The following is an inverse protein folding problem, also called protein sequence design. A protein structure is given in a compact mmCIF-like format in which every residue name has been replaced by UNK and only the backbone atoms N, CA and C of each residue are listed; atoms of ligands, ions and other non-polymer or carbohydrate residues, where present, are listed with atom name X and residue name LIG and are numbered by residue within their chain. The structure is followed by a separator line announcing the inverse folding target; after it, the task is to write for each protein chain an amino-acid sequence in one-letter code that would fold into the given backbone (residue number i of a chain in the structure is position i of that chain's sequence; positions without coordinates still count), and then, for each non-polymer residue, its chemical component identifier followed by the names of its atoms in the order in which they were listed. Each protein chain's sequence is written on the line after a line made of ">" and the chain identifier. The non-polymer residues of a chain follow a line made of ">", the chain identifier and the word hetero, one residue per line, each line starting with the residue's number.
data_IF_782835875193
#
_entry.id   IF_782835875193
#
_cell.length_a   1.000
_cell.length_b   1.000
_cell.length_c   1.000
_cell.angle_alpha   90.00
_cell.angle_beta   90.00
_cell.angle_gamma   90.00
#
_symmetry.space_group_name_H-M   'P 1'
#
loop_
_entity.id
_entity.type
_entity.pdbx_description
1 polymer ?
#
# COMPACT_ATOMS: atom_id res chain seq x y z
N UNK A 1 -33.68 15.02 -17.44
CA UNK A 1 -32.83 13.64 -17.59
C UNK A 1 -32.02 13.81 -18.56
N UNK A 2 -31.46 14.68 -19.33
CA UNK A 2 -30.00 15.40 -20.22
C UNK A 2 -28.32 15.04 -19.50
N UNK A 3 -28.49 15.52 -18.21
CA UNK A 3 -27.77 15.94 -17.54
C UNK A 3 -26.39 14.54 -16.83
N UNK A 4 -27.41 13.40 -16.73
CA UNK A 4 -26.70 12.29 -16.89
C UNK A 4 -25.78 11.72 -18.02
N UNK A 5 -26.34 11.69 -19.09
CA UNK A 5 -25.67 11.61 -20.67
C UNK A 5 -24.58 12.18 -20.49
N UNK A 6 -24.69 13.80 -20.08
CA UNK A 6 -23.83 14.96 -20.54
C UNK A 6 -22.52 14.16 -19.21
N UNK A 7 -22.84 13.93 -18.30
CA UNK A 7 -21.52 13.52 -17.31
C UNK A 7 -20.93 12.22 -17.95
N UNK A 8 -21.36 11.28 -18.20
CA UNK A 8 -20.84 10.17 -19.29
C UNK A 8 -19.92 10.22 -19.93
N UNK A 9 -20.43 11.55 -21.01
CA UNK A 9 -19.97 11.91 -22.25
C UNK A 9 -18.56 12.60 -22.21
N UNK A 10 -18.40 13.06 -20.50
CA UNK A 10 -17.51 14.49 -20.28
C UNK A 10 -16.31 13.08 -19.58
N UNK A 11 -16.25 12.28 -19.53
CA UNK A 11 -15.43 11.32 -18.75
C UNK A 11 -14.75 10.37 -19.91
N UNK A 12 -15.82 9.77 -20.98
CA UNK A 12 -15.06 9.19 -22.41
C UNK A 12 -13.99 10.34 -22.53
N UNK A 13 -14.13 11.38 -22.72
CA UNK A 13 -12.88 12.43 -23.38
C UNK A 13 -11.94 12.58 -22.74
N UNK A 14 -11.61 12.71 -21.34
CA UNK A 14 -10.66 12.41 -20.29
C UNK A 14 -9.70 11.24 -20.84
N UNK A 15 -10.63 10.06 -21.54
CA UNK A 15 -9.87 8.95 -21.27
C UNK A 15 -9.09 8.69 -22.67
N UNK A 16 -8.80 9.69 -23.72
CA UNK A 16 -8.99 9.55 -25.33
C UNK A 16 -7.48 10.96 -25.57
N UNK A 17 -7.47 11.58 -24.50
CA UNK A 17 -6.22 12.52 -24.74
C UNK A 17 -4.94 11.94 -24.18
N UNK A 18 -4.11 11.37 -25.03
CA UNK A 18 -2.61 10.88 -24.66
C UNK A 18 -1.99 10.65 -26.49
N UNK A 19 -1.48 12.07 -26.50
CA UNK A 19 -0.18 12.30 -27.37
C UNK A 19 -0.19 13.20 -28.67
N UNK A 20 0.15 14.62 -28.09
CA UNK A 20 1.30 14.76 -29.24
C UNK A 20 2.08 16.08 -28.39
N UNK A 21 3.13 15.97 -28.70
CA UNK A 21 4.23 16.33 -28.18
C UNK A 21 4.88 17.00 -29.61
N UNK A 22 5.04 18.48 -29.60
CA UNK A 22 5.75 19.64 -30.23
C UNK A 22 5.60 21.13 -29.86
N UNK A 23 7.41 21.12 -29.11
CA UNK A 23 7.67 22.34 -29.15
C UNK A 23 7.03 23.67 -28.78
N UNK A 24 7.82 24.68 -27.91
CA UNK A 24 7.89 25.79 -27.51
C UNK A 24 7.12 27.12 -27.74
N UNK A 25 6.83 28.00 -27.14
CA UNK A 25 6.55 29.35 -27.16
C UNK A 25 5.14 29.54 -26.11
N UNK A 26 5.60 30.05 -24.72
CA UNK A 26 5.08 31.44 -23.87
C UNK A 26 3.76 31.46 -23.98
N UNK A 27 3.23 30.83 -22.94
CA UNK A 27 2.56 32.52 -22.21
C UNK A 27 1.17 31.70 -21.07
N UNK A 28 1.67 32.17 -19.77
CA UNK A 28 0.76 31.89 -18.74
C UNK A 28 -0.36 32.35 -18.77
N UNK A 29 -1.44 31.85 -18.34
CA UNK A 29 -2.50 31.87 -16.84
C UNK A 29 -2.76 31.08 -16.21
N UNK A 30 -2.08 31.34 -14.88
CA UNK A 30 -2.64 30.67 -13.78
C UNK A 30 -4.08 30.43 -13.61
N UNK A 31 -3.93 29.08 -13.81
CA UNK A 31 -5.20 28.66 -12.86
C UNK A 31 -5.60 27.01 -12.70
N UNK A 32 -4.36 27.43 -11.87
CA UNK A 32 -4.09 25.48 -10.85
C UNK A 32 -5.44 25.79 -10.00
N UNK A 33 -6.46 25.17 -10.67
CA UNK A 33 -7.34 24.48 -9.66
C UNK A 33 -6.81 23.36 -9.74
N UNK A 34 -6.63 23.25 -8.44
CA UNK A 34 -6.42 22.05 -7.39
C UNK A 34 -7.85 20.97 -7.60
N UNK A 35 -7.74 20.33 -8.40
CA UNK A 35 -8.98 19.63 -8.60
C UNK A 35 -8.68 18.56 -7.15
N UNK A 36 -9.71 19.10 -6.17
CA UNK A 36 -9.64 18.48 -4.45
C UNK A 36 -10.36 17.66 -4.91
N UNK A 37 -10.09 16.03 -4.80
CA UNK A 37 -10.50 15.32 -4.68
C UNK A 37 -11.83 14.50 -4.06
N UNK A 38 -12.83 15.24 -4.74
CA UNK A 38 -14.14 14.82 -4.19
C UNK A 38 -14.96 14.59 -5.77
N UNK A 39 -14.95 13.02 -6.10
CA UNK A 39 -15.64 12.96 -7.13
C UNK A 39 -16.98 13.23 -7.20
N UNK A 40 -17.12 13.58 -8.04
CA UNK A 40 -18.70 14.89 -8.10
C UNK A 40 -20.19 14.00 -7.47
N UNK A 41 -20.36 12.52 -7.13
CA UNK A 41 -21.13 11.38 -7.02
C UNK A 41 -22.35 12.16 -5.82
N UNK A 42 -21.70 13.16 -5.18
CA UNK A 42 -22.72 13.80 -3.67
C UNK A 42 -23.94 14.87 -3.85
N UNK A 43 -24.29 14.67 -5.17
CA UNK A 43 -25.26 15.76 -5.58
C UNK A 43 -26.70 15.95 -4.86
N UNK A 44 -26.85 14.79 -3.94
CA UNK A 44 -28.23 15.48 -2.77
C UNK A 44 -27.35 14.85 -1.43
N UNK A 45 -27.22 15.80 -0.66
CA UNK A 45 -26.79 15.75 0.67
C UNK A 45 -28.11 15.66 1.27
N UNK A 46 -28.58 15.00 2.31
CA UNK A 46 -29.26 14.89 3.38
C UNK A 46 -29.43 16.89 3.63
N UNK A 47 -30.62 17.41 3.76
CA UNK A 47 -30.89 19.16 4.27
C UNK A 47 -30.81 18.17 6.30
N UNK A 48 -29.08 18.86 6.93
CA UNK A 48 -29.22 18.36 8.58
C UNK A 48 -30.50 19.49 8.54
N UNK A 49 -30.78 18.68 9.71
CA UNK A 49 -31.92 18.91 11.27
C UNK A 49 -31.44 19.17 12.53
N UNK A 50 -32.05 20.40 13.34
CA UNK A 50 -31.42 20.21 14.55
C UNK A 50 -31.84 19.17 15.05
N UNK A 51 -30.84 18.65 16.11
CA UNK A 51 -30.90 17.54 16.45
C UNK A 51 -30.45 15.92 16.31
N UNK A 52 -30.01 16.08 14.62
CA UNK A 52 -29.15 15.22 13.61
C UNK A 52 -27.76 15.10 14.31
N UNK A 53 -27.45 14.18 14.30
CA UNK A 53 -26.23 13.29 14.56
C UNK A 53 -24.97 13.41 13.62
N UNK A 54 -23.96 13.76 13.56
CA UNK A 54 -23.41 14.30 12.47
C UNK A 54 -21.68 14.02 12.50
N UNK A 55 -21.28 13.19 11.57
CA UNK A 55 -19.83 13.24 12.00
C UNK A 55 -18.49 13.94 10.67
N UNK A 56 -17.84 14.14 10.92
CA UNK A 56 -16.55 14.64 9.58
C UNK A 56 -16.90 13.71 8.65
N UNK A 57 -16.74 13.99 7.26
CA UNK A 57 -16.99 13.60 6.51
C UNK A 57 -15.08 13.01 6.33
N UNK A 58 -14.81 11.25 6.48
CA UNK A 58 -13.78 11.05 5.99
C UNK A 58 -13.19 11.08 4.70
N UNK A 59 -12.03 11.78 3.97
CA UNK A 59 -11.82 11.44 2.66
C UNK A 59 -11.57 10.30 2.36
N UNK A 60 -12.02 10.17 1.55
CA UNK A 60 -12.15 8.66 0.29
C UNK A 60 -10.88 8.16 0.19
N UNK A 61 -9.85 8.94 0.14
CA UNK A 61 -8.13 8.49 0.16
C UNK A 61 -7.39 8.94 1.31
N UNK A 62 -7.83 9.42 2.30
CA UNK A 62 -6.57 9.65 3.33
C UNK A 62 -7.37 8.72 5.04
N UNK A 63 -6.08 7.51 5.38
CA UNK A 63 -6.65 7.33 6.41
C UNK A 63 -6.24 8.41 7.77
N UNK A 64 -5.43 9.75 6.99
CA UNK A 64 -5.25 10.35 8.55
C UNK A 64 -6.45 11.18 8.43
N UNK A 65 -6.77 11.60 10.18
CA UNK A 65 -7.45 12.32 10.07
C UNK A 65 -7.14 14.01 10.25
N UNK A 66 -7.88 14.90 9.47
CA UNK A 66 -7.71 16.42 9.36
C UNK A 66 -7.81 16.57 11.00
N UNK A 67 -6.89 17.89 11.15
CA UNK A 67 -6.87 18.05 12.64
C UNK A 67 -8.32 18.97 13.36
N UNK A 68 -9.41 19.08 12.00
CA UNK A 68 -11.14 19.51 12.62
C UNK A 68 -11.99 18.55 12.10
N UNK A 69 -11.49 17.19 12.36
CA UNK A 69 -12.75 15.95 12.51
C UNK A 69 -13.29 15.89 13.85
N UNK A 70 -14.69 16.58 13.45
CA UNK A 70 -15.73 16.07 14.49
C UNK A 70 -15.99 14.74 14.26
N UNK A 71 -15.80 13.98 15.89
CA UNK A 71 -15.57 12.56 15.37
C UNK A 71 -17.14 12.28 15.49
N UNK A 72 -18.16 12.71 16.58
CA UNK A 72 -19.50 12.73 16.52
C UNK A 72 -20.08 13.77 17.20
N UNK A 73 -20.87 14.41 16.62
CA UNK A 73 -21.46 15.57 17.35
C UNK A 73 -22.80 15.54 17.01
N UNK A 74 -23.87 16.77 17.58
CA UNK A 74 -25.08 16.65 17.38
C UNK A 74 -25.71 18.17 17.33
N UNK A 75 -26.16 18.26 15.80
CA UNK A 75 -26.65 19.64 15.15
C UNK A 75 -27.08 20.15 16.47
N UNK A 76 -26.54 21.37 16.70
CA UNK A 76 -28.07 22.18 17.54
C UNK A 76 -28.17 23.66 17.13
N UNK A 77 -27.99 24.17 16.06
CA UNK A 77 -27.87 25.52 14.93
C UNK A 77 -27.69 25.05 13.54
N UNK A 78 -28.62 25.57 12.97
CA UNK A 78 -28.33 25.90 11.31
C UNK A 78 -28.44 27.22 10.96
N UNK A 79 -27.41 27.63 10.16
CA UNK A 79 -26.87 29.00 9.79
C UNK A 79 -27.49 28.84 8.35
N UNK A 80 -28.16 29.24 8.09
CA UNK A 80 -28.42 29.54 6.29
C UNK A 80 -28.02 31.34 6.20
N UNK A 81 -26.83 31.70 5.39
CA UNK A 81 -26.18 32.54 4.95
C UNK A 81 -26.94 32.67 3.81
N UNK A 82 -27.18 33.70 2.89
CA UNK A 82 -27.73 33.82 1.63
C UNK A 82 -26.45 33.30 0.58
N UNK A 83 -25.31 32.85 0.58
CA UNK A 83 -24.68 32.44 -0.04
C UNK A 83 -24.34 30.53 0.11
N UNK A 84 -23.85 30.40 -1.10
CA UNK A 84 -24.22 29.07 -1.29
C UNK A 84 -23.18 27.93 0.02
N UNK A 85 -22.94 28.23 0.60
CA UNK A 85 -22.47 26.43 1.76
C UNK A 85 -23.13 27.17 3.41
N UNK A 86 -24.10 26.48 3.84
CA UNK A 86 -24.21 26.38 4.79
C UNK A 86 -23.92 26.50 6.27
N UNK A 87 -23.60 26.93 7.40
CA UNK A 87 -23.24 26.56 8.64
C UNK A 87 -24.10 25.82 9.35
N UNK A 88 -23.40 24.46 10.44
CA UNK A 88 -23.78 24.39 11.18
C UNK A 88 -23.50 24.38 12.81
N UNK A 89 -24.18 24.62 13.58
CA UNK A 89 -23.54 24.08 15.01
C UNK A 89 -23.41 23.19 15.59
N UNK A 90 -22.43 22.52 15.77
CA UNK A 90 -22.32 21.04 16.64
C UNK A 90 -22.24 20.80 17.83
N UNK A 91 -22.31 20.63 18.60
CA UNK A 91 -22.37 20.21 20.08
C UNK A 91 -21.48 18.64 19.63
N UNK A 92 -20.20 18.71 20.18
CA UNK A 92 -19.17 17.54 20.48
C UNK A 92 -19.14 17.25 21.79
N UNK A 93 -19.23 15.98 22.45
CA UNK A 93 -19.26 15.32 23.40
C UNK A 93 -17.78 15.99 23.97
N UNK A 94 -17.83 16.25 25.18
CA UNK A 94 -17.00 16.87 25.94
C UNK A 94 -16.08 18.01 25.78
N UNK A 95 -16.46 18.75 24.11
CA UNK A 95 -16.24 20.48 24.25
C UNK A 95 -17.30 21.04 25.18
N UNK A 96 -16.90 21.98 25.24
CA UNK A 96 -17.51 23.23 26.32
C UNK A 96 -18.70 23.83 24.96
N UNK A 97 -17.82 24.60 24.13
CA UNK A 97 -18.93 24.98 23.50
C UNK A 97 -19.12 24.84 21.91
N UNK A 98 -20.34 24.76 21.08
CA UNK A 98 -20.32 24.24 20.18
C UNK A 98 -19.23 24.87 19.01
N UNK A 99 -19.13 23.76 18.32
CA UNK A 99 -18.00 24.14 17.18
C UNK A 99 -19.09 24.23 15.42
N UNK A 100 -18.64 25.39 15.27
CA UNK A 100 -19.41 26.26 14.05
C UNK A 100 -17.91 25.22 12.63
N UNK A 101 -19.10 24.54 11.75
CA UNK A 101 -18.81 23.44 10.60
C UNK A 101 -19.26 24.02 9.38
N UNK A 102 -18.96 23.46 8.19
CA UNK A 102 -19.71 23.74 7.16
C UNK A 102 -20.63 22.38 6.68
N UNK A 103 -21.81 22.49 6.34
CA UNK A 103 -22.58 21.32 5.91
C UNK A 103 -22.05 20.71 5.07
N UNK A 104 -21.20 21.36 4.33
CA UNK A 104 -20.46 20.56 2.98
C UNK A 104 -19.05 19.16 3.98
N UNK A 105 -18.59 19.74 4.91
CA UNK A 105 -17.73 19.26 5.65
C UNK A 105 -18.31 18.07 6.34
N UNK A 106 -19.40 17.72 6.73
CA UNK A 106 -20.08 17.02 7.92
C UNK A 106 -20.96 16.07 6.87
N UNK A 107 -21.36 14.80 7.48
CA UNK A 107 -22.28 13.74 6.95
C UNK A 107 -23.24 13.40 8.44
N UNK A 108 -24.62 13.09 7.78
CA UNK A 108 -25.84 12.70 8.75
C UNK A 108 -25.81 11.48 9.08
N UNK A 109 -25.04 11.14 10.65
CA UNK A 109 -24.77 9.62 10.85
C UNK A 109 -26.57 9.20 11.56
N UNK A 110 -27.05 8.04 10.67
CA UNK A 110 -28.09 7.29 10.97
C UNK A 110 -27.64 5.67 11.72
N UNK A 111 -28.51 5.24 12.99
CA UNK A 111 -28.06 4.09 12.73
C UNK A 111 -26.55 3.45 13.03
N UNK A 112 -25.88 4.24 13.37
CA UNK A 112 -24.30 4.17 13.25
C UNK A 112 -23.25 4.24 12.40
N UNK A 113 -24.30 4.51 10.94
CA UNK A 113 -23.62 4.70 9.66
C UNK A 113 -24.16 6.13 9.18
N UNK A 114 -23.33 6.39 8.15
CA UNK A 114 -23.04 7.52 7.24
C UNK A 114 -22.34 7.16 5.86
N UNK A 115 -23.18 8.37 4.48
CA UNK A 115 -22.82 7.81 3.32
C UNK A 115 -20.97 8.17 3.21
N UNK A 116 -20.77 6.78 2.71
CA UNK A 116 -19.46 7.24 2.28
C UNK A 116 -18.71 5.69 3.03
N UNK A 117 -19.12 5.13 4.24
CA UNK A 117 -18.35 3.75 4.77
C UNK A 117 -18.55 3.05 3.87
N UNK A 118 -17.52 2.34 4.13
CA UNK A 118 -17.36 0.55 3.86
C UNK A 118 -18.85 -0.25 4.62
N UNK A 119 -19.17 -1.20 4.21
CA UNK A 119 -20.24 -1.86 4.75
C UNK A 119 -20.36 -3.51 4.27
N UNK A 120 -20.67 -3.88 4.79
CA UNK A 120 -20.65 -5.61 4.61
C UNK A 120 -22.23 -5.65 4.89
N UNK A 121 -23.17 -6.55 3.92
CA UNK A 121 -24.10 -7.42 3.95
C UNK A 121 -23.91 -8.42 5.05
N UNK A 122 -24.89 -8.59 5.58
CA UNK A 122 -25.15 -9.62 6.85
C UNK A 122 -26.39 -11.01 5.89
N UNK A 123 -25.65 -11.69 5.87
CA UNK A 123 -25.58 -13.23 5.38
C UNK A 123 -25.33 -13.49 4.00
N UNK A 124 -25.09 -15.03 3.16
CA UNK A 124 -24.43 -15.40 2.17
C UNK A 124 -24.78 -14.71 1.40
N UNK A 125 -24.24 -13.74 0.36
CA UNK A 125 -24.83 -13.41 -1.33
C UNK A 125 -23.79 -14.26 -1.97
N UNK A 126 -24.01 -15.00 -3.23
CA UNK A 126 -23.24 -15.29 -3.86
C UNK A 126 -23.51 -14.50 -5.34
N UNK A 127 -24.16 -13.30 -5.60
CA UNK A 127 -24.59 -12.75 -6.82
C UNK A 127 -23.86 -11.50 -6.91
N UNK A 128 -23.10 -11.32 -5.62
CA UNK A 128 -22.50 -9.94 -5.85
C UNK A 128 -21.19 -9.79 -4.47
N UNK A 129 -20.33 -9.16 -4.56
CA UNK A 129 -19.50 -8.65 -3.82
C UNK A 129 -20.29 -8.58 -2.55
N UNK A 130 -20.05 -9.24 -1.00
CA UNK A 130 -20.24 -8.62 0.41
C UNK A 130 -20.09 -7.64 0.39
N UNK A 131 -18.70 -6.72 -0.03
CA UNK A 131 -18.46 -5.58 0.73
C UNK A 131 -18.63 -4.04 -0.41
N UNK A 132 -19.42 -3.37 -0.20
CA UNK A 132 -19.83 -2.16 -0.92
C UNK A 132 -19.55 -1.17 0.15
N UNK A 133 -19.44 0.01 -0.61
CA UNK A 133 -19.90 1.44 -0.49
C UNK A 133 -21.28 2.12 -0.14
N UNK A 134 -21.44 2.51 0.96
CA UNK A 134 -22.75 3.47 1.35
C UNK A 134 -22.88 4.81 0.61
N UNK A 135 -23.86 4.39 -0.17
CA UNK A 135 -24.29 5.90 -0.98
C UNK A 135 -25.48 7.04 -0.55
N UNK A 136 -25.97 5.98 0.31
CA UNK A 136 -27.69 6.70 0.78
C UNK A 136 -27.92 5.95 2.14
N UNK A 137 -28.20 6.91 3.14
CA UNK A 137 -29.00 6.34 4.16
C UNK A 137 -30.21 7.50 4.41
N UNK A 138 -31.29 7.06 4.42
CA UNK A 138 -32.34 8.25 5.16
C UNK A 138 -32.69 8.13 6.51
N UNK A 139 -33.58 8.59 7.25
CA UNK A 139 -33.92 9.02 8.51
C UNK A 139 -34.96 7.37 9.29
N UNK A 140 -35.35 7.06 8.25
CA UNK A 140 -36.16 5.85 8.73
C UNK A 140 -35.17 4.24 8.51
N UNK A 141 -34.21 4.69 8.17
CA UNK A 141 -33.10 3.74 8.12
C UNK A 141 -32.93 3.11 7.10
N UNK A 142 -33.42 3.56 5.85
CA UNK A 142 -33.12 2.78 4.18
C UNK A 142 -32.06 3.07 3.80
N UNK A 143 -31.41 2.45 2.93
CA UNK A 143 -30.39 2.56 2.60
C UNK A 143 -29.74 2.09 0.99
N UNK A 144 -28.83 3.28 0.54
CA UNK A 144 -28.54 2.67 -0.81
C UNK A 144 -27.27 2.32 -0.77
N UNK A 145 -26.75 1.08 -1.28
CA UNK A 145 -25.05 0.76 -1.07
C UNK A 145 -24.88 0.25 -2.49
N UNK A 146 -23.62 0.86 -2.97
CA UNK A 146 -22.80 0.17 -4.39
C UNK A 146 -21.80 -0.79 -3.70
N UNK A 147 -22.42 -2.39 -4.38
CA UNK A 147 -21.95 -3.68 -4.57
C UNK A 147 -21.36 -3.74 -5.58
N UNK A 148 -19.78 -4.94 -6.10
CA UNK A 148 -19.40 -5.22 -7.13
C UNK A 148 -20.49 -6.23 -7.36
N UNK A 149 -20.67 -6.56 -9.05
CA UNK A 149 -21.67 -7.53 -9.62
C UNK A 149 -23.50 -7.40 -9.57
N UNK A 150 -23.76 -5.59 -9.09
CA UNK A 150 -24.86 -5.28 -9.03
C UNK A 150 -24.82 -4.19 -10.48
N UNK A 151 -25.70 -4.07 -11.34
CA UNK A 151 -25.90 -2.73 -12.54
C UNK A 151 -26.72 -1.65 -11.65
N UNK A 152 -27.55 -1.67 -10.74
CA UNK A 152 -27.37 -0.99 -9.53
C UNK A 152 -27.64 -0.51 -8.40
N UNK A 153 -27.95 0.50 -7.20
CA UNK A 153 -27.66 0.56 -6.19
C UNK A 153 -28.43 -0.63 -5.38
N UNK A 154 -27.63 -1.39 -4.36
CA UNK A 154 -28.76 -2.57 -4.01
C UNK A 154 -29.45 -1.24 -2.98
N UNK A 155 -30.83 -1.86 -2.23
CA UNK A 155 -31.35 -0.85 -1.53
C UNK A 155 -32.48 -2.18 -0.19
N UNK A 156 -32.28 -1.43 1.15
CA UNK A 156 -32.39 -2.32 1.63
C UNK A 156 -32.66 -1.46 3.34
N UNK A 157 -32.06 -2.31 4.39
CA UNK A 157 -32.31 -1.64 5.77
C UNK A 157 -31.10 -1.91 6.25
N UNK A 158 -30.49 -0.78 7.07
CA UNK A 158 -29.56 -0.38 8.16
C UNK A 158 -29.29 -1.85 8.86
N UNK A 159 -30.43 -1.68 9.25
CA UNK A 159 -30.63 -3.44 9.95
C UNK A 159 -29.94 -4.48 9.60
N UNK A 160 -29.36 -4.89 8.16
CA UNK A 160 -28.85 -5.36 6.88
C UNK A 160 -27.45 -5.57 6.86
N UNK A 161 -27.08 -4.06 7.34
CA UNK A 161 -25.73 -3.68 7.05
C UNK A 161 -24.91 -4.15 8.41
N UNK A 162 -23.28 -4.02 8.25
CA UNK A 162 -22.65 -3.85 9.17
C UNK A 162 -21.35 -3.53 8.65
N UNK A 163 -20.27 -3.13 9.55
CA UNK A 163 -19.16 -1.77 9.29
C UNK A 163 -18.32 -3.11 8.76
N UNK A 164 -17.54 -2.58 7.49
CA UNK A 164 -16.69 -3.41 7.23
C UNK A 164 -15.29 -2.73 6.93
N UNK A 165 -14.19 -3.08 6.76
CA UNK A 165 -12.79 -2.66 6.51
C UNK A 165 -12.71 -1.66 4.97
N UNK A 166 -12.06 -0.39 5.66
CA UNK A 166 -11.64 0.12 4.61
C UNK A 166 -10.76 0.45 4.11
N UNK A 167 -10.47 0.37 2.92
CA UNK A 167 -9.25 0.37 1.72
C UNK A 167 -9.44 1.59 1.23
N UNK A 168 -8.01 2.43 1.55
CA UNK A 168 -7.06 3.44 0.94
C UNK A 168 -6.65 3.54 -0.55
N UNK A 169 -6.52 4.44 -1.18
CA UNK A 169 -5.50 4.83 -2.28
C UNK A 169 -4.21 4.59 -1.80
N UNK A 170 -3.15 4.36 -2.36
CA UNK A 170 -1.63 4.31 -2.13
C UNK A 170 -1.68 3.22 -1.10
N UNK A 171 -2.32 2.38 -0.61
CA UNK A 171 -2.30 1.42 0.33
C UNK A 171 -1.90 0.08 -0.78
N UNK A 172 -0.95 -1.08 0.03
CA UNK A 172 -0.82 -2.12 -0.84
C UNK A 172 -1.75 -3.34 -0.31
N UNK A 173 -2.20 -4.11 -1.51
CA UNK A 173 -3.25 -4.73 -1.29
C UNK A 173 -2.62 -6.09 -2.09
N UNK A 174 -2.87 -7.36 -1.51
CA UNK A 174 -2.83 -9.11 -2.24
C UNK A 174 -4.21 -10.12 -2.07
N UNK A 175 -4.01 -11.00 -2.81
CA UNK A 175 -5.39 -11.64 -3.23
C UNK A 175 -5.05 -12.30 -1.66
N UNK A 176 -5.95 -12.58 -0.88
CA UNK A 176 -6.08 -13.96 0.16
C UNK A 176 -5.61 -15.30 -0.45
N UNK A 177 -5.26 -16.03 0.61
CA UNK A 177 -4.19 -17.23 0.10
C UNK A 177 -5.41 -18.06 0.10
N UNK A 178 -6.75 -17.69 0.69
CA UNK A 178 -7.55 -19.02 0.19
C UNK A 178 -8.36 -18.34 -1.26
N UNK A 179 -8.15 -17.73 -1.77
CA UNK A 179 -9.14 -17.61 -2.98
C UNK A 179 -8.34 -17.97 -4.22
N UNK A 180 -8.93 -19.38 -4.33
CA UNK A 180 -8.64 -19.85 -5.40
C UNK A 180 -8.93 -19.61 -6.88
N UNK A 181 -10.36 -18.93 -7.46
CA UNK A 181 -11.18 -18.30 -8.04
C UNK A 181 -11.13 -17.08 -7.96
N UNK A 182 -10.52 -16.14 -7.75
CA UNK A 182 -11.15 -14.84 -8.13
C UNK A 182 -11.79 -14.21 -8.71
N UNK A 183 -12.52 -13.19 -8.35
CA UNK A 183 -13.63 -12.69 -9.83
C UNK A 183 -13.00 -11.62 -10.74
N UNK A 184 -11.83 -10.85 -10.47
CA UNK A 184 -11.08 -10.53 -10.91
C UNK A 184 -9.93 -11.09 -11.71
N UNK A 185 -9.39 -10.76 -12.83
CA UNK A 185 -7.73 -11.42 -12.93
C UNK A 185 -7.01 -10.94 -12.07
N UNK A 186 -5.60 -11.28 -11.56
CA UNK A 186 -4.88 -10.89 -11.03
C UNK A 186 -3.41 -11.56 -11.24
N UNK A 187 -2.32 -10.54 -11.41
CA UNK A 187 -0.94 -11.59 -11.44
C UNK A 187 -0.59 -12.16 -10.45
N UNK A 188 0.09 -13.17 -11.01
CA UNK A 188 0.76 -14.32 -10.29
C UNK A 188 2.67 -14.22 -10.11
N UNK A 189 3.32 -14.51 -9.18
CA UNK A 189 4.95 -14.31 -9.45
C UNK A 189 5.01 -15.68 -9.92
N UNK A 190 6.08 -15.82 -10.21
CA UNK A 190 6.67 -16.97 -10.55
C UNK A 190 7.21 -17.79 -9.15
N UNK A 191 6.02 -18.84 -9.32
CA UNK A 191 6.49 -19.42 -7.91
C UNK A 191 4.79 -19.79 -7.64
N UNK A 192 3.86 -18.93 -8.36
CA UNK A 192 2.37 -19.31 -7.76
C UNK A 192 1.96 -18.44 -6.74
N UNK A 193 2.72 -17.53 -5.97
CA UNK A 193 2.43 -16.67 -5.08
C UNK A 193 1.56 -15.96 -5.87
N UNK A 194 -0.11 -15.08 -5.13
CA UNK A 194 0.04 -13.64 -5.70
C UNK A 194 0.78 -12.90 -5.44
N UNK A 195 0.87 -11.39 -6.45
CA UNK A 195 1.03 -10.13 -6.32
C UNK A 195 0.79 -9.26 -5.56
N UNK A 196 1.52 -8.84 -5.01
CA UNK A 196 1.21 -7.74 -4.53
C UNK A 196 1.00 -6.31 -5.09
N UNK A 197 -0.02 -5.40 -4.89
CA UNK A 197 -0.26 -4.27 -5.75
C UNK A 197 -0.61 -2.99 -5.03
N UNK A 198 -0.43 -2.17 -5.39
CA UNK A 198 -0.71 -0.77 -4.71
C UNK A 198 -2.13 -0.23 -5.29
N UNK A 199 -3.29 -0.03 -4.53
CA UNK A 199 -4.52 1.08 -4.85
C UNK A 199 -4.46 1.86 -5.38
N UNK A 200 -4.72 2.16 -6.49
CA UNK A 200 -4.25 3.61 -7.57
C UNK A 200 -6.11 4.30 -7.37
N UNK A 201 -6.94 3.62 -7.22
CA UNK A 201 -8.11 4.18 -7.26
C UNK A 201 -9.27 3.63 -6.46
N UNK A 202 -10.41 3.86 -5.67
CA UNK A 202 -11.54 3.39 -5.07
C UNK A 202 -12.55 3.56 -5.94
N UNK A 203 -13.59 2.93 -6.55
CA UNK A 203 -14.55 2.83 -7.38
C UNK A 203 -15.67 3.16 -6.77
N UNK A 204 -16.98 3.66 -6.85
CA UNK A 204 -18.16 3.77 -6.08
C UNK A 204 -18.73 2.66 -5.52
N UNK A 205 -18.31 1.55 -6.33
CA UNK A 205 -18.89 0.50 -5.86
C UNK A 205 -18.42 -0.24 -5.15
N UNK A 206 -16.99 0.01 -4.43
CA UNK A 206 -16.42 -0.54 -3.36
C UNK A 206 -14.99 -1.43 -4.43
N UNK A 207 -15.30 -1.24 -5.77
CA UNK A 207 -13.67 -1.89 -6.30
C UNK A 207 -12.48 -1.45 -6.26
N UNK A 208 -11.71 -2.02 -6.26
CA UNK A 208 -10.32 -1.62 -6.45
C UNK A 208 -9.97 -1.46 -7.60
N UNK A 209 -8.64 -0.29 -8.17
CA UNK A 209 -8.05 -0.23 -9.03
C UNK A 209 -6.71 -0.56 -8.70
N UNK A 210 -5.85 -1.63 -9.13
CA UNK A 210 -4.93 -1.69 -8.19
C UNK A 210 -3.65 -1.96 -9.15
N UNK A 211 -2.52 -1.33 -8.77
CA UNK A 211 -1.73 -1.17 -9.75
C UNK A 211 -0.11 -1.86 -9.29
N UNK A 212 0.25 -2.33 -10.13
CA UNK A 212 1.56 -3.66 -9.78
C UNK A 212 3.03 -2.93 -10.84
N UNK A 213 3.47 -1.67 -9.55
CA UNK A 213 4.46 -0.87 -9.94
C UNK A 213 5.93 -2.04 -10.04
N UNK A 214 5.94 -3.17 -9.05
CA UNK A 214 6.88 -3.96 -9.11
C UNK A 214 7.22 -4.60 -10.65
N UNK A 215 6.07 -4.77 -11.35
CA UNK A 215 5.92 -5.79 -12.10
C UNK A 215 6.96 -4.55 -13.79
N UNK A 216 7.85 -4.78 -14.41
CA UNK A 216 8.39 -4.81 -15.44
C UNK A 216 7.28 -4.90 -16.55
N UNK A 217 6.28 -4.41 -17.49
CA UNK A 217 5.26 -4.59 -18.32
C UNK A 217 6.12 -4.19 -19.93
N UNK A 218 6.71 -4.92 -20.65
CA UNK A 218 7.25 -4.81 -22.19
C UNK A 218 5.56 -5.07 -22.82
N UNK A 219 5.48 -3.67 -23.47
CA UNK A 219 4.75 -3.52 -24.13
C UNK A 219 3.58 -2.86 -23.78
N UNK A 220 2.22 -2.99 -24.22
CA UNK A 220 0.67 -2.73 -24.47
C UNK A 220 0.01 -3.40 -23.02
N UNK A 221 0.88 -4.26 -22.13
CA UNK A 221 -0.10 -4.99 -20.99
C UNK A 221 -0.50 -4.09 -20.21
N UNK A 222 -1.83 -4.50 -19.88
CA UNK A 222 -2.19 -3.55 -18.53
C UNK A 222 -1.44 -3.71 -17.06
N UNK A 223 -1.08 -2.69 -16.78
CA UNK A 223 -0.62 -2.68 -15.23
C UNK A 223 -1.55 -2.37 -14.14
N UNK A 224 -2.61 -2.22 -14.61
CA UNK A 224 -3.71 -2.05 -13.47
C UNK A 224 -4.82 -3.30 -13.51
N UNK A 225 -5.15 -3.85 -12.30
CA UNK A 225 -6.07 -4.59 -12.24
C UNK A 225 -7.27 -4.85 -11.10
N UNK A 226 -8.53 -5.41 -11.58
CA UNK A 226 -9.47 -5.00 -10.42
C UNK A 226 -9.25 -6.19 -9.37
N UNK A 227 -9.88 -5.42 -8.27
CA UNK A 227 -9.89 -6.30 -6.98
C UNK A 227 -11.13 -6.45 -6.60
N UNK A 228 -11.43 -7.34 -5.88
CA UNK A 228 -12.70 -7.21 -5.16
C UNK A 228 -12.00 -7.34 -3.55
N UNK A 229 -12.53 -5.91 -2.38
CA UNK A 229 -12.29 -5.79 -1.42
C UNK A 229 -12.42 -7.02 -0.66
N UNK A 230 -13.32 -8.15 -0.62
CA UNK A 230 -13.70 -9.52 -0.07
C UNK A 230 -12.33 -10.18 0.24
N UNK A 231 -11.69 -10.18 -1.50
CA UNK A 231 -11.59 -11.52 -1.40
C UNK A 231 -9.54 -10.36 -1.19
N UNK A 232 -9.49 -9.75 -1.35
CA UNK A 232 -7.69 -9.02 -0.73
C UNK A 232 -7.82 -9.04 0.77
N UNK A 233 -6.24 -8.97 0.90
CA UNK A 233 -6.02 -8.41 2.33
C UNK A 233 -4.91 -7.02 1.95
N UNK A 234 -5.11 -6.18 3.21
CA UNK A 234 -3.49 -5.57 3.41
C UNK A 234 -2.55 -6.31 3.56
N UNK A 235 -1.21 -5.53 2.92
CA UNK A 235 -0.34 -5.72 3.05
C UNK A 235 0.92 -4.71 3.19
N UNK A 236 1.44 -4.58 4.45
CA UNK A 236 2.09 -3.90 5.35
C UNK A 236 3.67 -4.31 5.08
N UNK A 237 4.42 -3.71 5.64
CA UNK A 237 5.73 -3.60 5.75
C UNK A 237 6.06 -4.36 7.34
N UNK A 238 5.32 -4.22 7.69
CA UNK A 238 5.19 -4.57 9.33
C UNK A 238 4.66 -5.77 9.84
N UNK A 239 3.75 -5.80 8.76
CA UNK A 239 2.82 -7.17 8.84
C UNK A 239 3.48 -8.26 8.22
N UNK A 240 4.65 -8.20 7.31
CA UNK A 240 5.34 -9.39 6.63
C UNK A 240 6.39 -9.90 7.28
N UNK A 241 6.22 -11.09 7.84
CA UNK A 241 7.16 -12.13 8.36
C UNK A 241 8.69 -12.30 7.89
N UNK A 242 9.53 -11.78 8.37
CA UNK A 242 10.57 -12.25 7.80
C UNK A 242 11.20 -11.13 6.84
N UNK A 243 12.77 -11.46 6.35
CA UNK A 243 13.70 -10.30 5.37
C UNK A 243 13.16 -10.60 4.41
N UNK A 244 13.13 -11.62 3.87
CA UNK A 244 12.37 -11.80 2.20
C UNK A 244 11.44 -11.64 1.94
N UNK A 245 10.52 -11.84 3.24
CA UNK A 245 8.94 -11.23 2.39
C UNK A 245 9.06 -9.69 2.60
N UNK A 246 9.53 -8.58 3.81
CA UNK A 246 9.96 -7.74 3.06
C UNK A 246 10.51 -7.16 1.87
N UNK A 247 11.58 -7.51 1.76
CA UNK A 247 12.43 -7.51 0.51
C UNK A 247 11.85 -7.64 -0.44
N UNK A 248 10.63 -8.46 -0.92
CA UNK A 248 9.44 -8.63 -1.82
C UNK A 248 8.59 -7.62 -1.55
N UNK A 249 7.96 -7.19 -1.00
CA UNK A 249 7.43 -6.24 -0.44
C UNK A 249 7.75 -4.60 -1.19
N UNK A 250 8.92 -4.67 -0.80
CA UNK A 250 10.17 -3.48 -1.32
C UNK A 250 10.09 -3.79 -2.86
N UNK A 251 10.61 -5.23 -3.86
CA UNK A 251 9.90 -5.18 -4.99
C UNK A 251 9.26 -4.74 -5.55
N UNK A 252 8.01 -5.31 -4.89
CA UNK A 252 6.25 -4.87 -5.38
C UNK A 252 6.08 -3.17 -5.61
N UNK A 253 6.83 -2.28 -4.58
CA UNK A 253 6.82 -0.66 -5.28
C UNK A 253 7.76 0.08 -6.28
N UNK A 254 8.63 -0.82 -7.11
CA UNK A 254 9.58 -0.29 -7.70
C UNK A 254 10.25 -1.45 -8.43
N UNK A 255 9.93 -1.96 -9.77
CA UNK A 255 10.54 -2.74 -11.01
C UNK A 255 12.25 -2.71 -10.85
N UNK A 256 12.85 -1.36 -10.39
CA UNK A 256 14.51 -1.28 -10.20
C UNK A 256 15.16 -1.51 -8.77
N UNK A 257 14.25 -1.87 -7.85
CA UNK A 257 14.85 -2.44 -6.86
C UNK A 257 15.09 -4.38 -6.88
N UNK A 258 14.84 -5.43 -7.85
CA UNK A 258 15.63 -5.74 -8.14
C UNK A 258 17.12 -6.17 -8.79
N UNK A 259 17.02 -5.36 -10.15
CA UNK A 259 18.53 -4.88 -11.05
C UNK A 259 19.18 -4.11 -10.30
N UNK A 260 18.72 -3.29 -8.70
CA UNK A 260 19.59 -2.37 -7.96
C UNK A 260 20.37 -3.38 -7.07
N UNK A 261 19.52 -4.53 -6.38
CA UNK A 261 19.99 -5.49 -5.22
C UNK A 261 21.44 -6.56 -6.11
N UNK A 262 20.76 -7.02 -7.36
CA UNK A 262 21.41 -7.28 -8.25
C UNK A 262 23.10 -7.31 -8.08
N UNK A 263 23.20 -5.94 -8.91
CA UNK A 263 24.05 -5.16 -8.90
C UNK A 263 24.96 -4.48 -7.91
N UNK A 264 24.13 -4.45 -6.84
CA UNK A 264 24.67 -3.74 -5.87
C UNK A 264 25.66 -5.41 -4.77
N UNK A 265 24.68 -6.47 -4.99
CA UNK A 265 25.71 -7.83 -4.62
C UNK A 265 26.60 -8.08 -4.80
N UNK A 266 27.06 -8.14 -6.69
CA UNK A 266 27.95 -8.09 -7.60
C UNK A 266 29.07 -7.24 -7.75
N UNK A 267 28.62 -5.86 -7.09
CA UNK A 267 29.89 -5.07 -6.50
C UNK A 267 30.14 -5.06 -5.41
N UNK A 268 29.54 -5.73 -4.58
CA UNK A 268 30.33 -5.81 -3.08
C UNK A 268 31.13 -7.48 -2.88
N UNK A 269 30.59 -8.41 -4.05
CA UNK A 269 31.66 -9.53 -3.92
C UNK A 269 32.36 -8.80 -5.21
N UNK A 270 32.49 -7.94 -5.80
CA UNK A 270 34.16 -7.87 -6.78
C UNK A 270 34.79 -6.61 -5.49
N UNK A 271 34.50 -5.96 -4.88
CA UNK A 271 35.08 -5.52 -4.45
C UNK A 271 36.00 -6.20 -2.94
N UNK A 272 35.02 -6.97 -2.20
CA UNK A 272 35.57 -8.48 -1.36
C UNK A 272 36.68 -9.43 -2.00
N UNK A 273 36.37 -9.71 -3.18
CA UNK A 273 37.45 -10.67 -4.00
C UNK A 273 38.78 -9.37 -4.28
N UNK A 274 38.29 -8.27 -5.06
CA UNK A 274 39.63 -7.44 -5.27
C UNK A 274 40.65 -7.55 -3.90
N UNK A 275 39.74 -7.02 -2.20
CA UNK A 275 40.68 -7.10 -0.97
C UNK A 275 41.30 -8.35 -0.85
N UNK A 276 40.69 -9.32 -0.62
CA UNK A 276 41.85 -10.54 -0.65
C UNK A 276 42.32 -11.02 -1.57
N UNK A 277 42.36 -10.43 -2.74
CA UNK A 277 43.10 -11.17 -3.70
C UNK A 277 44.36 -9.69 -3.42
N UNK A 278 44.27 -8.53 -3.48
CA UNK A 278 45.62 -7.59 -3.09
C UNK A 278 46.33 -7.95 -2.25
N UNK A 279 45.87 -9.01 -0.81
CA UNK A 279 46.71 -8.87 0.44
C UNK A 279 47.63 -10.17 0.07
N UNK A 280 47.32 -11.40 -0.90
CA UNK A 280 48.24 -12.66 -1.35
C UNK A 280 49.03 -11.88 -2.51
N UNK A 281 48.59 -10.63 -3.19
CA UNK A 281 49.50 -10.15 -4.20
C UNK A 281 50.85 -9.76 -3.64
N UNK A 282 50.88 -8.97 -2.44
CA UNK A 282 51.92 -8.70 -2.05
C UNK A 282 53.28 -9.78 -1.42
N UNK A 283 52.60 -10.79 -0.83
CA UNK A 283 53.70 -11.78 -0.64
C UNK A 283 54.28 -12.73 -1.70
N UNK A 284 53.79 -12.50 -3.38
CA UNK A 284 54.50 -13.00 -4.39
C UNK A 284 55.71 -11.76 -4.96
N UNK A 285 55.66 -10.44 -4.83
CA UNK A 285 56.08 -9.60 -5.13
C UNK A 285 57.48 -9.49 -4.22
N UNK A 286 58.04 -10.35 -3.47
CA UNK A 286 58.78 -10.81 -2.61
C UNK A 286 60.21 -11.29 -3.59
N UNK A 287 59.86 -12.32 -4.51
CA UNK A 287 60.94 -13.50 -4.89
C UNK A 287 61.60 -13.36 -6.16
N UNK A 288 61.27 -11.92 -6.48
CA UNK A 288 61.81 -11.60 -8.06
C UNK A 288 62.96 -10.82 -8.18
N UNK A 289 63.44 -10.36 -7.18
CA UNK A 289 65.23 -9.61 -6.93
C UNK A 289 65.36 -10.56 -6.04
N UNK A 290 65.87 -11.81 -6.27
CA UNK A 290 67.41 -12.30 -6.05
C UNK A 290 67.83 -13.46 -7.19
N UNK A 291 68.47 -13.00 -8.36
CA UNK A 291 69.38 -13.26 -9.04
C UNK A 291 70.60 -12.54 -10.17
N UNK A 292 71.45 -12.69 -8.70
CA UNK A 292 72.51 -12.13 -8.81
C UNK A 292 73.43 -11.72 -7.86
N UNK A 293 74.27 -12.93 -7.55
CA UNK A 293 76.40 -12.86 -7.14
C UNK A 293 75.93 -14.18 -6.75
N UNK A 294 77.35 -14.51 -7.14
CA UNK A 294 78.44 -15.69 -7.02
C UNK A 294 78.77 -15.35 -5.75
N UNK A 295 79.30 -16.70 -5.55
CA UNK A 295 80.44 -17.10 -4.12
C UNK A 295 80.25 -18.30 -3.16
N UNK A 296 80.45 -19.58 -3.33
CA UNK A 296 80.81 -20.58 -2.39
C UNK A 296 81.55 -19.86 -1.03
N UNK A 297 81.51 -20.17 0.12
CA UNK A 297 81.97 -20.92 1.19
C UNK A 297 81.99 -20.78 2.39
N UNK A 298 81.12 -21.69 3.63
CA UNK A 298 81.59 -21.56 5.14
C UNK A 298 81.45 -20.82 5.93
N UNK A 299 80.73 -21.17 7.28
CA UNK A 299 81.07 -21.29 8.41
C UNK A 299 80.83 -20.50 9.50
N UNK A 300 80.11 -20.17 10.59
CA UNK A 300 79.67 -19.60 12.14
C UNK A 300 78.29 -19.29 12.39
N UNK A 301 78.66 -20.01 13.31
CA UNK A 301 77.37 -20.21 14.22
C UNK A 301 76.92 -18.67 14.67
N UNK A 302 75.62 -18.77 15.97
CA UNK A 302 75.24 -17.98 16.86
C UNK A 302 74.45 -16.91 17.00
N UNK A 303 72.98 -17.00 18.08
CA UNK A 303 72.15 -15.80 18.47
C UNK A 303 71.34 -15.82 17.52
N UNK A 304 69.76 -15.64 18.11
CA UNK A 304 69.54 -15.58 19.54
C UNK A 304 68.27 -14.86 19.29
N UNK A 305 67.06 -15.38 19.52
CA UNK A 305 65.92 -15.44 20.36
C UNK A 305 64.67 -14.34 18.91
N UNK A 306 63.48 -15.18 18.93
CA UNK A 306 62.08 -14.91 20.03
C UNK A 306 61.83 -13.96 19.28
N UNK A 307 60.17 -14.00 18.67
CA UNK A 307 58.71 -14.87 19.33
C UNK A 307 57.93 -14.49 17.91
N UNK A 308 57.17 -15.02 17.77
CA UNK A 308 55.95 -15.95 18.74
C UNK A 308 54.68 -17.00 17.68
N UNK A 309 55.02 -18.36 18.09
CA UNK A 309 53.91 -18.78 17.62
C UNK A 309 52.92 -19.99 18.68
N UNK A 310 51.61 -19.74 18.86
CA UNK A 310 51.20 -20.69 19.47
C UNK A 310 50.87 -22.17 17.95
N UNK A 311 50.82 -23.34 19.18
CA UNK A 311 51.15 -24.28 18.02
C UNK A 311 49.94 -25.47 17.24
N UNK A 312 49.92 -26.07 16.41
CA UNK A 312 48.66 -26.99 16.44
C UNK A 312 48.23 -28.54 16.91
N UNK A 313 46.70 -27.92 17.52
CA UNK A 313 46.75 -28.87 18.51
C UNK A 313 45.69 -29.64 17.73
N UNK A 314 46.49 -31.06 16.99
CA UNK A 314 45.95 -32.12 16.76
C UNK A 314 45.74 -33.39 17.99
N UNK A 315 44.45 -33.94 17.89
CA UNK A 315 44.06 -35.16 18.95
C UNK A 315 43.41 -34.76 20.03
N UNK A 316 41.90 -34.94 20.28
CA UNK A 316 41.31 -35.33 21.83
C UNK A 316 40.28 -35.74 20.74
N UNK A 317 40.28 -37.37 21.38
CA UNK A 317 40.16 -38.35 22.06
C UNK A 317 39.78 -39.54 21.47
N UNK A 318 40.41 -40.62 21.37
CA UNK A 318 40.30 -42.25 21.57
C UNK A 318 40.08 -42.20 22.46
N UNK A 319 39.18 -44.08 22.79
CA UNK A 319 39.10 -44.98 23.63
C UNK A 319 37.72 -44.43 24.16
N UNK A 320 35.81 -44.88 24.62
CA UNK A 320 35.69 -46.33 24.75
C UNK A 320 35.19 -46.53 26.42
N UNK A 321 34.24 -47.30 26.47
CA UNK A 321 33.93 -48.64 26.39
C UNK A 321 32.46 -48.83 26.92
N UNK A 322 31.74 -48.93 26.51
CA UNK A 322 30.30 -50.00 26.60
C UNK A 322 29.85 -50.04 28.23
N UNK A 323 28.87 -50.86 28.89
CA UNK A 323 27.69 -51.81 28.22
C UNK A 323 26.36 -51.52 29.45
N UNK A 324 25.20 -51.38 29.34
CA UNK A 324 24.45 -52.68 29.09
C UNK A 324 22.83 -52.81 28.86
N UNK A 325 22.02 -53.52 28.26
CA UNK A 325 21.05 -53.89 27.94
C UNK A 325 19.96 -54.24 29.00
N UNK A 326 18.68 -54.00 29.57
CA UNK A 326 17.72 -55.07 29.78
C UNK A 326 17.61 -54.53 31.31
N UNK A 327 16.04 -53.94 31.23
CA UNK A 327 14.77 -54.73 31.75
C UNK A 327 13.59 -54.11 31.38
#
# INVERSE_FOLDING_TARGET
>A
MEDIIHAFESSQNDAQSDGEWLGLGSSTPAGKFSSSGYTTWYLLKDRLQVGDIVRSRKPLNARKPQAMDVPEGSVTGLETDSDRDGFALVKIPGRRNPVRVLVSTVERVTSGFAVGDWVSLKGECRKHSPVGILHSIQRDGSVAVGFIGLETLWRGKSSDLQMADAYYVGEFVRLKANVLSPRFEWPRKNGGAWTTGRISQVLPNGCLVVRFPGRLVLGDESNSFLADPAEVELVSFDTCPGVVQKYQHIEDFHWAVRPLTIAFGLFTAMKISLFVGRNVNAKLKGRRNSMRRDGNSQDGQSGGNTAWLPPPVANLFKEGVSTASAR
#
